data_IF_855628211893
#
_entry.id   IF_855628211893
#
_cell.length_a   1.000
_cell.length_b   1.000
_cell.length_c   1.000
_cell.angle_alpha   90.00
_cell.angle_beta   90.00
_cell.angle_gamma   90.00
#
_symmetry.space_group_name_H-M   'P 1'
#
loop_
_entity.id
_entity.type
_entity.pdbx_description
1 polymer ?
#
# COMPACT_ATOMS: atom_id res chain seq x y z
N UNK A 1 -39.09 -11.47 23.40
CA UNK A 1 -39.00 -11.88 22.10
C UNK A 1 -37.84 -11.24 22.19
N UNK A 2 -37.02 -11.89 21.12
CA UNK A 2 -35.70 -11.77 21.05
C UNK A 2 -35.47 -9.99 20.49
N UNK A 3 -34.19 -9.74 21.14
CA UNK A 3 -32.72 -9.14 20.65
C UNK A 3 -32.46 -8.62 19.23
N UNK A 4 -32.04 -7.88 18.93
CA UNK A 4 -30.69 -7.61 19.48
C UNK A 4 -29.98 -5.84 19.15
N UNK A 5 -29.26 -5.44 19.86
CA UNK A 5 -28.50 -4.04 19.96
C UNK A 5 -28.03 -3.91 18.86
N UNK A 6 -28.16 -2.55 18.11
CA UNK A 6 -27.34 -1.28 17.24
C UNK A 6 -26.08 -1.95 17.61
N UNK A 7 -25.42 -2.50 16.72
CA UNK A 7 -23.37 -2.77 17.63
C UNK A 7 -22.79 -1.86 16.80
N UNK A 8 -22.36 -0.75 17.91
CA UNK A 8 -21.18 0.29 17.57
C UNK A 8 -20.11 0.58 16.55
N UNK A 9 -20.22 1.61 15.96
CA UNK A 9 -19.59 1.60 14.53
C UNK A 9 -17.92 1.92 15.41
N UNK A 10 -17.47 0.91 15.78
CA UNK A 10 -16.32 0.89 16.03
C UNK A 10 -15.13 1.23 14.98
N UNK A 11 -14.35 2.17 14.80
CA UNK A 11 -12.91 2.47 13.95
C UNK A 11 -13.31 1.25 13.00
N UNK A 12 -13.69 1.56 12.31
CA UNK A 12 -13.50 0.31 10.99
C UNK A 12 -12.31 0.70 10.76
N UNK A 13 -10.59 0.09 10.83
CA UNK A 13 -9.39 0.25 10.29
C UNK A 13 -9.49 -0.76 9.04
N UNK A 14 -9.89 -0.06 7.55
CA UNK A 14 -9.54 -0.49 6.79
C UNK A 14 -8.12 -1.05 6.50
N UNK A 15 -8.18 -2.22 6.21
CA UNK A 15 -7.17 -2.72 5.44
C UNK A 15 -7.25 -3.17 3.90
N UNK A 16 -5.95 -3.08 3.10
CA UNK A 16 -5.77 -3.96 1.92
C UNK A 16 -5.70 -5.21 1.60
N UNK A 17 -6.54 -5.76 1.16
CA UNK A 17 -6.61 -7.59 1.21
C UNK A 17 -6.35 -7.74 -0.26
N UNK A 18 -5.55 -8.40 -0.84
CA UNK A 18 -5.34 -9.26 -2.23
C UNK A 18 -5.89 -10.47 -1.94
N UNK A 19 -6.70 -10.81 -3.29
CA UNK A 19 -8.24 -11.58 -2.86
C UNK A 19 -7.50 -12.36 -4.41
N UNK A 20 -7.89 -13.71 -4.66
CA UNK A 20 -8.47 -14.16 -5.65
C UNK A 20 -9.33 -15.39 -5.82
N UNK A 21 -9.97 -15.18 -7.10
CA UNK A 21 -11.59 -15.85 -7.30
C UNK A 21 -11.69 -16.20 -8.67
N UNK A 22 -12.19 -17.11 -8.77
CA UNK A 22 -13.06 -17.07 -10.28
C UNK A 22 -14.29 -16.36 -10.74
N UNK A 23 -14.38 -15.96 -11.24
CA UNK A 23 -15.75 -15.26 -12.04
C UNK A 23 -16.39 -16.24 -12.38
N UNK A 24 -17.78 -15.90 -13.30
CA UNK A 24 -18.91 -17.12 -13.60
C UNK A 24 -18.41 -17.32 -14.99
N UNK A 25 -17.71 -17.21 -15.57
CA UNK A 25 -16.35 -17.48 -16.66
C UNK A 25 -15.67 -18.58 -16.37
N UNK A 26 -15.69 -19.13 -15.36
CA UNK A 26 -13.75 -19.61 -14.53
C UNK A 26 -12.75 -18.98 -14.63
N UNK A 27 -12.84 -17.89 -15.27
CA UNK A 27 -11.46 -17.54 -14.96
C UNK A 27 -10.88 -16.99 -13.96
N UNK A 28 -9.86 -17.00 -13.72
CA UNK A 28 -9.19 -16.61 -12.66
C UNK A 28 -9.08 -15.33 -12.35
N UNK A 29 -9.23 -14.34 -11.26
CA UNK A 29 -9.32 -13.02 -11.39
C UNK A 29 -8.95 -13.17 -10.11
N UNK A 30 -7.93 -11.41 -10.19
CA UNK A 30 -7.01 -11.07 -9.08
C UNK A 30 -7.05 -10.06 -8.75
N UNK A 31 -7.22 -8.96 -7.39
CA UNK A 31 -7.19 -7.92 -7.40
C UNK A 31 -6.87 -7.46 -5.89
N UNK A 32 -6.91 -6.63 -5.76
CA UNK A 32 -6.84 -5.78 -3.85
C UNK A 32 -8.27 -5.04 -4.00
N UNK A 33 -8.73 -5.25 -2.25
CA UNK A 33 -9.82 -4.48 -1.97
C UNK A 33 -9.78 -3.75 -0.47
N UNK A 34 -10.13 -2.90 -0.46
CA UNK A 34 -9.76 -2.73 1.06
C UNK A 34 -11.14 -2.75 1.99
N UNK A 35 -11.43 -3.16 2.44
CA UNK A 35 -12.40 -4.01 3.75
C UNK A 35 -11.58 -3.53 5.11
N UNK A 36 -12.98 -3.77 6.05
CA UNK A 36 -12.67 -3.66 7.64
C UNK A 36 -12.30 -5.36 7.53
N UNK A 37 -13.00 -6.27 7.08
CA UNK A 37 -12.18 -7.78 7.28
C UNK A 37 -12.03 -8.77 5.91
N UNK A 38 -11.69 -9.65 6.06
CA UNK A 38 -11.82 -10.91 4.92
C UNK A 38 -13.06 -11.16 4.95
N UNK A 39 -14.00 -11.12 5.44
CA UNK A 39 -16.00 -11.30 5.59
C UNK A 39 -16.25 -10.24 4.84
N UNK A 40 -15.61 -8.90 4.83
CA UNK A 40 -16.55 -8.01 4.12
C UNK A 40 -16.23 -8.07 3.09
N UNK A 41 -14.40 -8.17 2.44
CA UNK A 41 -14.31 -8.86 0.89
C UNK A 41 -14.64 -9.46 0.28
N UNK A 42 -15.10 -11.08 1.12
CA UNK A 42 -15.47 -11.80 0.54
C UNK A 42 -17.23 -12.21 -0.06
N UNK A 43 -17.84 -11.10 0.79
CA UNK A 43 -19.35 -10.76 0.62
C UNK A 43 -19.12 -9.64 -0.31
N UNK A 44 -18.53 -9.15 -0.89
CA UNK A 44 -18.40 -8.11 -2.02
C UNK A 44 -18.08 -8.79 -2.92
N UNK A 45 -17.10 -9.20 -3.54
CA UNK A 45 -16.83 -10.35 -4.28
C UNK A 45 -18.01 -11.17 -4.73
N UNK A 46 -18.65 -11.76 -3.70
CA UNK A 46 -19.89 -12.74 -4.09
C UNK A 46 -20.76 -11.96 -4.77
N UNK A 47 -21.05 -10.97 -4.38
CA UNK A 47 -21.77 -10.25 -5.25
C UNK A 47 -21.70 -9.72 -6.04
N UNK A 48 -20.03 -9.26 -6.46
CA UNK A 48 -19.55 -9.14 -8.00
C UNK A 48 -19.92 -10.46 -8.87
N UNK A 49 -19.92 -11.82 -8.57
CA UNK A 49 -19.96 -12.98 -9.16
C UNK A 49 -19.64 -13.64 -9.00
N UNK A 50 -18.19 -13.36 -8.62
CA UNK A 50 -16.37 -14.08 -7.93
C UNK A 50 -16.79 -15.19 -7.08
N UNK A 51 -16.45 -16.05 -7.07
CA UNK A 51 -16.05 -17.22 -5.94
C UNK A 51 -14.71 -17.25 -5.63
N UNK A 52 -14.76 -16.56 -4.79
CA UNK A 52 -13.40 -16.16 -3.86
C UNK A 52 -12.57 -17.36 -3.77
N UNK A 53 -11.14 -18.11 -3.83
CA UNK A 53 -10.49 -19.03 -3.27
C UNK A 53 -9.77 -18.62 -2.50
N UNK A 54 -9.12 -17.03 -2.27
CA UNK A 54 -7.93 -16.71 -1.57
C UNK A 54 -8.18 -15.55 -1.30
N UNK A 55 -8.15 -15.04 0.29
CA UNK A 55 -8.11 -13.75 0.43
C UNK A 55 -6.98 -13.75 1.39
N UNK A 56 -6.38 -12.84 1.61
CA UNK A 56 -4.83 -12.50 2.06
C UNK A 56 -4.99 -10.79 2.80
N UNK A 57 -4.40 -10.33 3.94
CA UNK A 57 -4.54 -9.27 4.30
C UNK A 57 -3.37 -9.19 3.41
N UNK A 58 -2.87 -8.12 3.02
CA UNK A 58 -1.63 -7.35 2.37
C UNK A 58 -1.32 -6.79 3.67
N UNK A 59 -0.18 -7.33 3.44
CA UNK A 59 1.04 -6.84 4.39
C UNK A 59 1.37 -5.33 3.73
N UNK A 60 1.40 -4.09 3.82
CA UNK A 60 2.10 -3.56 2.91
C UNK A 60 3.39 -3.35 3.92
N UNK A 61 4.27 -4.13 2.95
CA UNK A 61 5.79 -4.02 3.54
C UNK A 61 5.08 -2.46 3.15
N UNK A 62 5.91 -1.76 4.06
CA UNK A 62 6.44 0.03 4.26
C UNK A 62 7.81 -0.25 3.51
N UNK A 63 8.11 0.67 2.25
CA UNK A 63 9.21 1.09 1.86
C UNK A 63 10.33 0.71 2.70
N UNK A 64 11.61 0.78 2.57
CA UNK A 64 12.67 0.44 3.56
C UNK A 64 12.66 1.93 4.74
N UNK A 65 12.62 1.53 6.19
CA UNK A 65 12.67 2.97 6.79
C UNK A 65 13.66 3.64 6.35
N UNK A 66 13.70 4.89 5.74
CA UNK A 66 14.47 5.93 5.56
C UNK A 66 15.87 5.84 6.56
N UNK A 67 17.08 5.50 7.18
CA UNK A 67 17.95 5.48 8.01
C UNK A 67 18.42 6.95 8.14
N UNK A 68 18.74 7.63 9.31
CA UNK A 68 19.58 9.18 9.59
C UNK A 68 21.14 9.30 8.81
N UNK A 69 21.38 8.15 8.04
CA UNK A 69 22.71 8.28 7.17
C UNK A 69 22.07 8.64 6.13
N UNK A 70 21.34 7.77 5.29
CA UNK A 70 20.52 8.06 4.33
C UNK A 70 20.38 9.38 4.27
N UNK A 71 19.63 10.49 5.10
CA UNK A 71 19.10 11.73 5.34
C UNK A 71 20.65 12.70 5.31
N UNK A 72 21.89 12.11 6.17
CA UNK A 72 22.21 12.79 5.97
C UNK A 72 23.46 12.85 4.75
N UNK A 73 23.61 11.93 4.15
CA UNK A 73 24.46 11.45 2.95
C UNK A 73 23.24 12.13 1.47
N UNK A 74 22.02 12.42 1.57
CA UNK A 74 21.45 12.96 0.86
C UNK A 74 21.80 14.63 1.01
N UNK A 75 21.62 15.35 2.16
CA UNK A 75 21.48 16.83 2.34
C UNK A 75 23.02 17.31 1.88
N UNK A 76 24.06 16.58 2.37
CA UNK A 76 25.67 16.93 1.70
C UNK A 76 25.63 17.12 1.19
N UNK A 77 25.11 15.66 -0.14
CA UNK A 77 25.48 15.76 -1.62
C UNK A 77 24.52 17.43 -2.32
N UNK A 78 23.63 17.32 -2.04
CA UNK A 78 22.92 18.54 -2.39
C UNK A 78 23.27 20.06 -1.65
N UNK A 79 23.65 20.16 -0.43
CA UNK A 79 24.85 20.63 -0.16
C UNK A 79 26.10 21.25 -1.23
N UNK A 80 26.47 20.51 -1.72
CA UNK A 80 28.13 20.58 -2.43
C UNK A 80 27.73 20.78 -3.62
N UNK A 81 26.27 20.26 -3.99
CA UNK A 81 26.03 20.71 -5.50
C UNK A 81 25.51 22.55 -5.84
N UNK A 82 24.49 22.56 -4.39
CA UNK A 82 24.40 24.08 -4.67
C UNK A 82 25.73 25.09 -4.14
N UNK A 83 27.20 24.57 -3.69
CA UNK A 83 27.75 25.62 -3.34
C UNK A 83 28.66 25.67 -4.64
N UNK A 84 28.79 24.40 -5.17
CA UNK A 84 28.84 24.32 -6.53
C UNK A 84 28.40 24.98 -8.21
N UNK A 85 27.34 26.02 -7.30
CA UNK A 85 26.62 26.56 -8.46
C UNK A 85 25.66 25.82 -9.09
N UNK A 86 25.18 24.69 -8.84
CA UNK A 86 24.47 23.65 -10.15
C UNK A 86 22.92 23.83 -9.01
N UNK A 87 22.01 24.08 -10.04
CA UNK A 87 20.67 24.69 -10.24
C UNK A 87 20.11 23.61 -9.24
N UNK A 88 18.80 23.83 -8.48
CA UNK A 88 18.58 23.37 -7.09
C UNK A 88 17.63 22.07 -7.80
N UNK A 89 17.13 22.30 -8.65
CA UNK A 89 16.14 20.99 -9.48
C UNK A 89 17.23 20.20 -10.12
N UNK A 90 18.16 20.31 -10.98
CA UNK A 90 19.22 19.27 -11.26
C UNK A 90 19.81 18.61 -10.11
N UNK A 91 19.86 19.56 -9.03
CA UNK A 91 20.69 18.86 -7.63
C UNK A 91 19.82 17.78 -7.23
N UNK A 92 18.79 17.65 -7.09
CA UNK A 92 17.51 16.88 -6.39
C UNK A 92 17.37 15.71 -7.76
N UNK A 93 17.12 15.96 -9.20
CA UNK A 93 17.67 14.66 -9.97
C UNK A 93 18.40 13.70 -10.01
N UNK A 94 19.64 14.76 -10.05
CA UNK A 94 20.67 13.64 -10.24
C UNK A 94 21.06 12.80 -8.08
N UNK A 95 20.77 13.49 -7.43
CA UNK A 95 20.67 12.92 -5.83
C UNK A 95 19.90 12.13 -5.71
N UNK A 96 18.27 12.10 -6.62
CA UNK A 96 17.59 10.91 -6.34
C UNK A 96 17.54 10.01 -7.48
N UNK A 97 18.45 9.64 -8.31
CA UNK A 97 18.86 9.05 -8.91
C UNK A 97 20.18 8.28 -8.40
N UNK A 98 20.96 8.63 -7.61
CA UNK A 98 21.87 8.21 -6.63
C UNK A 98 21.52 7.46 -5.42
N UNK A 99 20.85 7.56 -4.67
CA UNK A 99 19.90 7.41 -3.69
C UNK A 99 19.40 5.50 -3.62
N UNK A 100 20.30 4.34 -2.78
CA UNK A 100 20.37 3.40 -2.88
C UNK A 100 18.66 2.74 -2.09
N UNK A 101 17.73 3.51 -1.47
CA UNK A 101 16.55 3.53 -1.30
C UNK A 101 15.41 3.34 -2.47
N UNK A 102 15.60 2.62 -3.36
CA UNK A 102 14.44 2.39 -4.74
C UNK A 102 14.19 1.22 -4.56
N UNK A 103 13.15 0.81 -3.54
CA UNK A 103 12.18 -0.22 -3.28
C UNK A 103 11.31 0.09 -1.52
#
# INVERSE_FOLDING_TARGET
MATAATASARDIKEFVFEWEGKDKNGKVVRGEMRAGGESVVSASLRRQGILVNKVKKRRMSGGKSIKPKDIAIFTRQIATMMRAGVPLLQSFDIVARGSTNLA
#
